data_IF_984644202615
#
_entry.id   IF_984644202615
#
_cell.length_a   1.000
_cell.length_b   1.000
_cell.length_c   1.000
_cell.angle_alpha   90.00
_cell.angle_beta   90.00
_cell.angle_gamma   90.00
#
_symmetry.space_group_name_H-M   'P 1'
#
loop_
_entity.id
_entity.type
_entity.pdbx_description
1 polymer ?
#
# COMPACT_ATOMS: atom_id res chain seq x y z
N UNK A 1 -9.86 10.76 7.23
CA UNK A 1 -8.98 9.37 6.95
C UNK A 1 -8.90 8.94 5.92
N UNK A 2 -9.96 8.23 5.11
CA UNK A 2 -9.91 8.04 3.86
C UNK A 2 -10.71 9.19 3.12
N UNK A 3 -10.36 9.97 1.91
CA UNK A 3 -10.88 10.61 1.20
C UNK A 3 -11.59 10.46 -0.15
N UNK A 4 -12.82 10.13 -0.32
CA UNK A 4 -13.39 9.72 -1.39
C UNK A 4 -13.64 10.91 -2.21
N UNK A 5 -13.65 10.64 -3.75
CA UNK A 5 -14.12 11.96 -4.92
C UNK A 5 -14.35 11.07 -5.91
N UNK A 6 -15.48 11.16 -6.70
CA UNK A 6 -15.78 10.95 -7.89
C UNK A 6 -15.76 11.55 -9.13
N UNK A 7 -15.02 11.79 -10.06
CA UNK A 7 -14.45 12.38 -10.91
C UNK A 7 -14.42 11.46 -12.44
N UNK A 8 -15.13 12.57 -13.23
CA UNK A 8 -15.34 11.61 -14.97
C UNK A 8 -14.82 10.23 -15.03
N UNK A 9 -15.98 9.33 -13.74
CA UNK A 9 -15.45 7.89 -13.89
C UNK A 9 -14.60 7.46 -13.36
N UNK A 10 -13.75 8.39 -12.21
CA UNK A 10 -12.67 7.68 -11.87
C UNK A 10 -12.71 8.28 -10.14
N UNK A 11 -12.59 7.20 -9.86
CA UNK A 11 -13.17 7.16 -8.55
C UNK A 11 -11.03 7.41 -7.82
N UNK A 12 -11.19 8.44 -6.93
CA UNK A 12 -10.38 8.60 -6.00
C UNK A 12 -9.98 8.52 -4.97
N UNK A 13 -9.37 8.02 -3.94
CA UNK A 13 -9.05 7.18 -3.03
C UNK A 13 -7.55 8.08 -2.52
N UNK A 14 -7.89 9.30 -1.26
CA UNK A 14 -6.77 9.84 -0.68
C UNK A 14 -6.73 9.36 0.59
N UNK A 15 -5.39 8.84 0.62
CA UNK A 15 -5.16 8.43 1.67
C UNK A 15 -4.79 9.30 2.64
N UNK A 16 -5.33 9.78 4.26
CA UNK A 16 -6.01 11.29 4.64
C UNK A 16 -5.73 10.74 6.10
N UNK A 17 -4.25 11.02 6.45
CA UNK A 17 -3.07 10.47 7.73
C UNK A 17 -2.03 11.42 7.73
N UNK A 18 -1.82 12.69 7.70
CA UNK A 18 -0.91 13.09 6.88
C UNK A 18 0.49 13.31 8.13
N UNK A 19 -0.46 13.62 9.14
CA UNK A 19 0.58 13.43 10.73
C UNK A 19 0.99 12.65 10.81
N UNK A 20 0.47 11.07 10.55
CA UNK A 20 1.17 10.18 10.91
C UNK A 20 1.89 9.03 9.43
N UNK A 21 1.90 9.81 8.53
CA UNK A 21 2.89 9.67 7.06
C UNK A 21 1.92 8.71 6.32
N UNK A 22 0.66 9.05 6.21
CA UNK A 22 -0.56 7.90 5.92
C UNK A 22 -0.44 6.39 6.29
N UNK A 23 0.21 6.48 7.85
CA UNK A 23 0.25 5.26 8.00
C UNK A 23 -0.87 4.34 8.30
N UNK A 24 -1.17 2.93 8.39
CA UNK A 24 -2.58 2.26 8.03
C UNK A 24 -2.77 1.91 10.20
N UNK A 25 -3.94 1.69 10.15
CA UNK A 25 -4.55 1.44 11.46
C UNK A 25 -5.73 0.69 10.76
N UNK A 26 -6.60 -0.17 11.89
CA UNK A 26 -7.79 -0.69 11.51
C UNK A 26 -8.72 -0.15 11.01
N UNK A 27 -9.08 1.27 11.16
CA UNK A 27 -9.75 1.90 10.81
C UNK A 27 -9.55 2.69 9.10
N UNK A 28 -7.95 2.79 8.57
CA UNK A 28 -7.92 3.29 7.16
C UNK A 28 -7.83 2.16 6.35
N UNK A 29 -7.26 0.74 7.08
CA UNK A 29 -7.96 -0.97 6.04
C UNK A 29 -9.32 -0.71 5.96
N UNK A 30 -9.68 -0.70 7.01
CA UNK A 30 -11.69 -0.93 6.57
C UNK A 30 -12.51 -0.31 5.97
N UNK A 31 -11.88 1.32 5.77
CA UNK A 31 -12.66 2.59 5.13
C UNK A 31 -11.81 1.69 3.54
N UNK A 32 -10.52 1.48 3.13
CA UNK A 32 -10.05 1.60 1.89
C UNK A 32 -10.70 -0.01 1.12
N UNK A 33 -11.01 -0.85 2.37
CA UNK A 33 -11.73 -2.57 2.09
C UNK A 33 -13.00 -2.06 1.21
N UNK A 34 -13.56 -1.43 2.02
CA UNK A 34 -15.02 -1.48 1.85
C UNK A 34 -15.19 -0.29 1.07
N UNK A 35 -14.69 1.08 0.15
CA UNK A 35 -14.88 1.89 -0.76
C UNK A 35 -14.29 0.73 -2.00
N UNK A 36 -13.06 -0.11 -2.36
CA UNK A 36 -12.63 -1.32 -3.19
C UNK A 36 -14.04 -1.97 -3.46
N UNK A 37 -14.73 -1.95 -2.59
CA UNK A 37 -15.93 -3.32 -2.40
C UNK A 37 -16.98 -2.59 -2.79
N UNK A 38 -17.47 -1.09 -3.43
CA UNK A 38 -18.47 -0.61 -3.86
C UNK A 38 -17.81 0.45 -4.82
N UNK A 39 -17.12 -0.45 -5.43
CA UNK A 39 -16.87 0.00 -7.35
C UNK A 39 -18.27 0.36 -7.73
N UNK A 40 -18.94 1.42 -8.31
CA UNK A 40 -20.40 1.50 -9.61
C UNK A 40 -19.80 1.23 -10.70
N UNK A 41 -20.84 1.19 -11.22
CA UNK A 41 -21.56 0.89 -12.74
C UNK A 41 -20.79 1.69 -13.58
N UNK A 42 -20.30 3.47 -12.89
CA UNK A 42 -20.13 4.18 -13.85
C UNK A 42 -18.40 4.38 -13.28
N UNK A 43 -17.79 3.61 -12.60
CA UNK A 43 -16.59 4.13 -12.09
C UNK A 43 -15.30 2.65 -13.23
N UNK A 44 -14.51 3.75 -13.80
CA UNK A 44 -14.02 2.90 -14.94
C UNK A 44 -12.74 2.78 -14.28
N UNK A 45 -12.03 3.64 -13.33
CA UNK A 45 -10.66 2.94 -13.26
C UNK A 45 -10.91 3.81 -11.42
N UNK A 46 -9.68 3.86 -10.77
CA UNK A 46 -9.65 4.02 -9.52
C UNK A 46 -7.86 4.28 -9.36
N UNK A 47 -7.83 5.29 -8.57
CA UNK A 47 -6.73 6.15 -8.38
C UNK A 47 -6.60 6.24 -6.86
N UNK A 48 -5.47 5.64 -6.44
CA UNK A 48 -5.11 5.87 -4.88
C UNK A 48 -3.93 6.37 -4.81
N UNK A 49 -3.71 7.62 -3.71
CA UNK A 49 -2.82 8.60 -3.78
C UNK A 49 -3.02 8.92 -2.08
N UNK A 50 -1.55 9.58 -1.38
CA UNK A 50 -1.23 9.92 -0.06
C UNK A 50 -1.55 11.47 0.03
N UNK A 51 -2.29 12.36 0.61
CA UNK A 51 -2.15 13.32 0.92
C UNK A 51 -1.03 13.44 1.73
N UNK A 52 -0.55 14.73 1.73
CA UNK A 52 0.91 15.45 2.39
C UNK A 52 1.77 15.39 1.51
N UNK A 53 3.22 14.84 2.40
CA UNK A 53 4.10 14.75 2.59
C UNK A 53 4.83 12.98 1.80
N UNK A 54 3.75 12.43 2.28
CA UNK A 54 4.18 10.52 1.74
C UNK A 54 2.54 10.07 1.52
N UNK A 55 2.98 9.25 0.42
CA UNK A 55 1.82 8.06 0.02
C UNK A 55 1.90 7.43 1.21
N UNK A 56 2.13 6.53 1.60
CA UNK A 56 1.94 5.32 2.78
C UNK A 56 3.35 5.16 4.03
N UNK A 57 3.25 5.45 4.91
CA UNK A 57 4.49 4.89 5.43
C UNK A 57 4.73 3.22 6.09
N UNK A 58 3.50 2.46 5.88
CA UNK A 58 3.78 1.43 6.68
C UNK A 58 2.50 1.09 7.57
N UNK A 59 2.48 0.84 8.45
CA UNK A 59 1.65 0.10 9.25
C UNK A 59 2.19 1.71 11.16
N UNK A 60 1.00 1.94 11.08
CA UNK A 60 0.82 3.20 12.62
C UNK A 60 1.86 2.21 13.80
N UNK A 61 2.86 2.82 14.05
CA UNK A 61 3.52 2.08 15.15
C UNK A 61 2.69 2.07 16.51
N UNK A 62 1.98 2.99 16.71
CA UNK A 62 1.31 3.15 18.19
C UNK A 62 0.37 1.97 18.05
N UNK A 63 -1.02 1.60 16.38
CA UNK A 63 -1.37 0.44 16.26
C UNK A 63 -1.13 -0.60 16.68
N UNK A 64 0.10 -0.40 16.32
CA UNK A 64 0.95 -2.04 16.05
C UNK A 64 2.10 -2.75 17.42
N UNK A 65 2.51 -1.55 18.35
CA UNK A 65 2.40 -1.68 19.17
C UNK A 65 1.14 -1.98 20.59
N UNK A 66 -0.17 -1.43 20.04
CA UNK A 66 -1.56 -2.41 20.68
C UNK A 66 -1.59 -3.28 20.64
N UNK A 67 -1.07 -4.20 19.05
CA UNK A 67 -1.50 -5.59 18.53
C UNK A 67 -0.44 -6.32 19.65
N UNK A 68 1.01 -6.13 19.39
CA UNK A 68 1.78 -6.38 20.37
C UNK A 68 1.41 -7.35 21.86
N UNK A 69 0.39 -7.02 22.00
CA UNK A 69 -0.37 -7.45 23.47
C UNK A 69 -1.44 -7.97 23.50
N UNK A 70 -2.38 -8.01 22.06
CA UNK A 70 -3.33 -9.39 21.83
C UNK A 70 -2.44 -10.59 21.56
N UNK A 71 -3.80 -11.22 21.49
CA UNK A 71 -3.42 -13.04 21.59
C UNK A 71 -3.17 -13.71 19.71
N UNK A 72 -2.82 -14.63 19.85
CA UNK A 72 -2.35 -14.81 18.32
C UNK A 72 -3.43 -14.98 17.43
N UNK A 73 -4.73 -15.14 18.13
CA UNK A 73 -5.92 -15.33 17.16
C UNK A 73 -6.40 -14.10 16.86
N UNK A 74 -6.13 -13.06 17.66
CA UNK A 74 -6.80 -11.79 16.96
C UNK A 74 -5.91 -11.54 16.16
N UNK A 75 -4.37 -11.25 16.47
CA UNK A 75 -3.25 -11.09 15.59
C UNK A 75 -3.49 -11.56 13.86
N UNK A 76 -3.50 -12.65 14.43
CA UNK A 76 -4.17 -13.47 12.35
C UNK A 76 -5.43 -12.82 12.30
N UNK A 77 -6.38 -12.65 12.89
CA UNK A 77 -7.61 -11.95 12.31
C UNK A 77 -7.49 -10.70 11.91
N UNK A 78 -6.68 -9.50 12.55
CA UNK A 78 -6.30 -8.52 11.74
C UNK A 78 -5.30 -8.46 11.38
N UNK A 79 -4.46 -9.57 10.79
CA UNK A 79 -3.14 -9.45 9.98
C UNK A 79 -4.25 -10.11 8.18
N UNK A 80 -5.05 -10.96 8.70
CA UNK A 80 -6.15 -11.01 7.37
C UNK A 80 -6.97 -10.10 7.06
N UNK A 81 -7.20 -8.93 7.65
CA UNK A 81 -8.44 -8.04 7.36
C UNK A 81 -6.92 -7.20 6.68
N UNK A 82 -6.11 -6.94 6.87
CA UNK A 82 -4.67 -6.37 6.22
C UNK A 82 -4.60 -6.83 4.65
N UNK A 83 -4.45 -8.25 4.69
CA UNK A 83 -4.69 -8.61 3.90
C UNK A 83 -5.42 -8.31 2.62
N UNK A 84 -6.91 -8.97 3.10
CA UNK A 84 -7.95 -8.57 2.11
C UNK A 84 -7.88 -6.96 1.69
N UNK A 85 -7.75 -6.39 2.53
CA UNK A 85 -7.46 -4.85 1.65
C UNK A 85 -6.24 -4.88 0.88
N UNK A 86 -5.58 -5.41 0.17
CA UNK A 86 -4.44 -5.79 -0.75
C UNK A 86 -5.39 -6.60 -1.59
N UNK A 87 -5.75 -7.77 -1.36
CA UNK A 87 -6.62 -8.25 -2.18
C UNK A 87 -7.53 -7.51 -2.92
N UNK A 88 -8.66 -6.59 -1.93
CA UNK A 88 -9.57 -5.67 -2.66
C UNK A 88 -8.61 -4.75 -3.78
N UNK A 89 -7.60 -4.27 -3.52
CA UNK A 89 -6.85 -3.51 -4.51
C UNK A 89 -6.80 -4.23 -5.61
N UNK A 90 -5.95 -5.94 -5.40
CA UNK A 90 -5.41 -7.06 -6.54
C UNK A 90 -6.64 -7.02 -7.59
N UNK A 91 -8.10 -7.14 -6.44
CA UNK A 91 -9.09 -7.87 -7.62
C UNK A 91 -10.34 -6.76 -8.08
N UNK A 92 -9.88 -5.43 -7.75
CA UNK A 92 -10.66 -4.52 -8.20
C UNK A 92 -10.99 -4.63 -9.93
N UNK A 93 -12.59 -4.57 -9.55
CA UNK A 93 -13.04 -5.01 -11.36
C UNK A 93 -12.47 -3.77 -12.39
N UNK A 94 -12.23 -3.04 -11.65
CA UNK A 94 -11.75 -1.96 -12.55
C UNK A 94 -10.15 -1.27 -12.76
N UNK A 95 -8.95 -1.04 -13.66
CA UNK A 95 -7.97 -0.72 -12.97
C UNK A 95 -7.45 0.45 -12.23
N UNK A 96 -6.93 -0.30 -11.19
CA UNK A 96 -6.31 0.74 -10.02
C UNK A 96 -4.94 1.07 -10.16
N UNK A 97 -4.73 2.69 -10.33
CA UNK A 97 -3.94 3.30 -10.63
C UNK A 97 -3.30 3.77 -8.80
N UNK A 98 -1.76 3.38 -8.52
CA UNK A 98 -1.25 3.73 -7.78
C UNK A 98 -0.51 5.54 -7.73
N UNK A 99 -0.69 6.26 -7.84
CA UNK A 99 0.38 7.99 -7.48
C UNK A 99 0.64 8.12 -6.55
N UNK A 100 2.08 7.71 -6.35
CA UNK A 100 3.12 7.62 -4.93
C UNK A 100 3.75 9.18 -5.68
N UNK A 101 4.12 9.87 -4.48
CA UNK A 101 5.13 10.48 -3.95
C UNK A 101 5.77 10.29 -2.79
N UNK A 102 6.81 10.69 -2.22
CA UNK A 102 7.48 10.85 -1.22
C UNK A 102 7.49 9.56 -0.59
N UNK A 103 7.90 9.26 0.47
CA UNK A 103 7.37 8.09 1.23
C UNK A 103 6.55 7.16 0.97
N UNK A 104 7.33 5.70 0.81
CA UNK A 104 6.16 4.46 1.00
C UNK A 104 6.76 3.16 1.06
N UNK A 105 6.36 3.17 2.62
CA UNK A 105 7.28 1.79 3.21
C UNK A 105 6.24 0.77 3.87
N UNK A 106 6.98 -0.30 3.53
CA UNK A 106 6.26 -1.66 3.76
C UNK A 106 4.24 -1.91 3.31
N UNK A 107 3.92 -1.72 3.83
CA UNK A 107 2.37 -2.36 3.78
C UNK A 107 2.18 -1.10 2.13
N UNK A 108 2.73 0.31 2.62
CA UNK A 108 2.53 0.90 1.02
C UNK A 108 2.85 0.61 -0.06
N UNK A 109 4.15 -0.25 0.19
CA UNK A 109 4.38 -1.19 -0.97
C UNK A 109 3.48 -2.20 -1.34
N UNK A 110 2.88 -2.77 -0.25
CA UNK A 110 1.74 -3.57 -0.45
C UNK A 110 0.75 -3.29 -1.31
N UNK A 111 0.30 -1.91 -1.12
CA UNK A 111 -0.53 -1.23 -2.29
C UNK A 111 -0.47 -1.31 -3.42
N UNK A 112 0.93 -0.64 -4.10
CA UNK A 112 1.65 -0.51 -5.08
C UNK A 112 1.95 -1.54 -5.41
N UNK A 113 2.16 -2.88 -5.10
CA UNK A 113 2.41 -3.94 -5.87
C UNK A 113 0.84 -4.78 -6.11
N UNK A 114 0.42 -4.56 -5.12
CA UNK A 114 -1.41 -4.83 -5.79
C UNK A 114 -1.83 -4.56 -7.13
N UNK A 115 -1.33 -3.20 -7.03
CA UNK A 115 -1.92 -2.08 -7.96
C UNK A 115 -1.44 -2.63 -9.21
N UNK A 116 -2.45 -2.71 -10.20
CA UNK A 116 -2.20 -3.00 -12.04
C UNK A 116 -1.28 -1.99 -12.14
N UNK A 117 -1.41 -0.64 -12.23
CA UNK A 117 -0.71 0.69 -12.89
C UNK A 117 0.17 1.82 -11.53
N UNK A 118 1.73 2.50 -11.96
CA UNK A 118 2.44 2.84 -10.72
C UNK A 118 2.74 4.13 -11.48
N UNK A 119 2.01 4.88 -10.83
CA UNK A 119 2.78 6.06 -11.32
C UNK A 119 3.58 6.88 -10.16
N UNK A 120 4.96 7.43 -10.42
CA UNK A 120 6.12 7.71 -9.36
C UNK A 120 6.56 8.60 -9.74
N UNK A 121 6.39 9.83 -8.76
CA UNK A 121 7.41 11.17 -8.58
C UNK A 121 8.96 10.79 -8.94
N UNK A 122 9.89 11.01 -9.61
CA UNK A 122 11.47 10.80 -9.48
C UNK A 122 11.44 10.95 -7.82
N UNK A 123 11.21 11.68 -7.13
CA UNK A 123 11.51 11.55 -5.75
C UNK A 123 10.73 11.04 -4.56
N UNK A 124 10.23 10.07 -4.87
CA UNK A 124 9.33 8.65 -4.38
C UNK A 124 10.84 8.23 -3.74
N UNK A 125 10.70 7.26 -2.58
CA UNK A 125 11.29 6.56 -1.90
C UNK A 125 10.62 5.09 -1.34
N UNK A 126 11.23 3.97 -1.57
CA UNK A 126 10.14 2.41 -1.34
C UNK A 126 11.26 2.42 -0.37
N UNK A 127 10.46 1.32 0.52
CA UNK A 127 11.23 0.17 1.23
C UNK A 127 10.17 -1.08 1.76
N UNK A 128 10.61 -2.14 1.81
CA UNK A 128 9.92 -3.13 2.66
C UNK A 128 10.85 -2.87 3.97
N UNK A 129 10.14 -2.81 4.62
CA UNK A 129 10.65 -2.03 6.07
C UNK A 129 10.33 -2.89 7.16
N UNK A 130 10.30 -4.06 6.87
CA UNK A 130 9.64 -4.98 7.75
C UNK A 130 10.62 -5.76 8.59
N UNK A 131 11.78 -6.13 8.04
CA UNK A 131 13.18 -6.33 8.99
C UNK A 131 13.07 -5.53 10.14
N UNK A 132 13.68 -4.60 9.88
CA UNK A 132 14.00 -3.49 10.61
C UNK A 132 13.27 -3.74 11.90
N UNK A 133 11.69 -3.94 11.80
CA UNK A 133 10.82 -3.96 12.85
C UNK A 133 11.07 -5.38 13.93
N UNK A 134 11.55 -6.03 12.83
CA UNK A 134 11.59 -7.79 13.49
C UNK A 134 10.68 -8.62 13.36
N UNK A 135 10.13 -8.36 12.08
CA UNK A 135 8.83 -8.61 10.86
C UNK A 135 9.45 -9.52 9.76
N UNK A 136 7.86 -10.21 9.34
CA UNK A 136 8.18 -10.88 7.76
C UNK A 136 7.19 -10.01 7.26
N UNK A 137 7.63 -9.20 6.11
CA UNK A 137 6.35 -8.94 4.82
C UNK A 137 5.05 -10.20 4.66
N UNK A 138 4.20 -10.81 5.74
CA UNK A 138 3.94 -11.89 5.14
C UNK A 138 2.34 -11.12 4.32
N UNK A 139 2.26 -10.20 4.91
CA UNK A 139 0.68 -10.24 4.45
C UNK A 139 0.92 -9.07 2.75
N UNK A 140 2.16 -8.78 2.72
CA UNK A 140 2.52 -7.86 1.33
C UNK A 140 2.86 -8.85 -0.19
N UNK A 141 3.96 -9.82 0.87
CA UNK A 141 4.43 -11.06 0.16
C UNK A 141 4.08 -11.10 -1.38
N UNK A 142 2.38 -12.01 -1.27
CA UNK A 142 2.15 -12.69 -2.42
C UNK A 142 2.04 -11.39 -3.38
N UNK A 143 1.34 -10.44 -2.84
CA UNK A 143 1.34 -9.29 -4.23
C UNK A 143 2.64 -8.86 -5.03
N UNK A 144 3.92 -8.62 -4.04
CA UNK A 144 5.00 -7.92 -4.19
C UNK A 144 5.85 -8.76 -5.00
N UNK A 145 5.80 -10.75 -4.90
CA UNK A 145 6.46 -11.68 -5.39
C UNK A 145 5.99 -11.88 -6.68
N UNK A 146 4.41 -11.63 -6.88
CA UNK A 146 4.02 -11.35 -8.03
C UNK A 146 4.56 -10.42 -9.08
N UNK A 147 4.96 -9.26 -8.58
CA UNK A 147 5.13 -7.84 -9.47
C UNK A 147 6.58 -8.07 -9.62
N UNK A 148 7.59 -8.15 -8.27
CA UNK A 148 9.24 -7.84 -8.73
C UNK A 148 9.68 -9.14 -8.72
N UNK A 149 8.73 -10.21 -8.67
CA UNK A 149 9.60 -11.91 -8.77
C UNK A 149 11.00 -12.06 -7.43
N UNK A 150 11.93 -12.36 -8.23
CA UNK A 150 13.06 -12.78 -7.64
C UNK A 150 13.90 -11.40 -6.72
N UNK A 151 13.68 -10.39 -7.02
CA UNK A 151 14.20 -8.78 -6.73
C UNK A 151 13.43 -9.27 -5.38
N UNK A 152 12.42 -9.42 -4.88
CA UNK A 152 11.92 -9.04 -3.73
C UNK A 152 12.78 -10.03 -2.88
N UNK A 153 13.16 -10.96 -3.05
CA UNK A 153 14.31 -11.66 -1.83
C UNK A 153 14.86 -10.76 -0.94
N UNK A 154 16.33 -9.80 -2.02
CA UNK A 154 16.93 -9.29 -1.51
C UNK A 154 16.44 -7.88 -0.72
N UNK A 155 15.37 -7.56 -1.12
CA UNK A 155 15.17 -5.83 -0.52
C UNK A 155 14.15 -6.49 0.40
N UNK A 156 13.29 -7.78 0.83
CA UNK A 156 12.79 -8.22 2.22
C UNK A 156 13.97 -8.52 3.61
N UNK A 157 14.91 -8.89 3.02
CA UNK A 157 15.81 -9.61 3.60
C UNK A 157 16.72 -8.13 4.41
N UNK A 158 17.67 -6.82 3.20
CA UNK A 158 17.90 -6.20 3.90
C UNK A 158 17.31 -4.92 3.91
N UNK A 159 16.21 -4.76 4.09
CA UNK A 159 15.36 -3.50 4.02
C UNK A 159 15.77 -2.16 3.56
N UNK A 160 16.73 -2.54 2.59
CA UNK A 160 17.20 -1.07 1.94
C UNK A 160 16.25 0.08 1.49
N UNK A 161 16.12 1.27 1.12
CA UNK A 161 15.52 2.02 0.69
C UNK A 161 16.06 2.24 -0.72
N UNK A 162 15.24 2.16 -1.80
CA UNK A 162 15.33 2.25 -3.31
C UNK A 162 14.39 3.90 -3.85
N UNK A 163 14.81 3.88 -4.57
CA UNK A 163 14.28 5.54 -5.44
C UNK A 163 13.42 4.89 -6.74
N UNK A 164 13.00 5.38 -7.54
CA UNK A 164 11.76 5.70 -8.23
C UNK A 164 12.28 5.06 -9.50
N UNK A 165 13.52 5.54 -9.62
CA UNK A 165 14.20 4.87 -10.77
C UNK A 165 14.37 3.43 -10.75
N UNK A 166 14.99 2.64 -9.56
CA UNK A 166 14.99 1.08 -9.18
C UNK A 166 13.89 0.57 -9.17
N UNK A 167 12.66 1.33 -8.47
CA UNK A 167 11.38 0.52 -8.71
C UNK A 167 10.92 0.41 -9.71
N UNK A 168 11.44 0.77 -11.39
CA UNK A 168 10.97 1.08 -12.88
C UNK A 168 12.35 0.05 -13.23
N UNK A 169 13.11 -0.40 -12.58
CA UNK A 169 13.94 -1.50 -13.37
C UNK A 169 13.44 -2.92 -12.59
N UNK A 170 13.19 -2.86 -11.17
CA UNK A 170 12.85 -4.31 -11.00
C UNK A 170 11.10 -4.23 -11.53
N UNK A 171 10.58 -3.87 -12.14
CA UNK A 171 8.85 -3.94 -12.50
C UNK A 171 7.71 -3.46 -11.34
N UNK A 172 8.34 -2.99 -10.30
CA UNK A 172 7.24 -2.18 -9.26
C UNK A 172 6.04 -1.26 -9.44
N UNK A 173 7.22 -0.06 -10.27
CA UNK A 173 7.49 1.24 -10.67
C UNK A 173 6.79 1.24 -12.19
N UNK A 174 5.11 1.74 -12.97
CA UNK A 174 5.44 1.43 -14.23
C UNK A 174 6.01 2.88 -14.51
N UNK A 175 6.13 4.01 -14.67
CA UNK A 175 6.64 5.18 -14.54
C UNK A 175 6.79 6.09 -14.17
N UNK A 176 8.05 6.64 -14.34
CA UNK A 176 8.63 8.15 -13.24
C UNK A 176 8.54 9.21 -13.86
N UNK A 177 7.86 10.55 -12.84
CA UNK A 177 7.00 11.71 -13.35
C UNK A 177 8.04 12.64 -12.47
#
# INVERSE_FOLDING_TARGET
MLIEERKNGVLYLGLNRPEVRNAFNASLIQALTTALSGIAESDRAVVIRGEGEAFCAGGDLNWMREQSTQSEAENAADALKLYEMFDAVYRCPVPVIAQVHGPCFGGGCGIVAAADIVVSSSSALFAFSEAKLGLIPATISPFVLRKIGSYSRELFVTAQPFDAGRGKEIGLVSSVV
#
